data_IF_729432782580
#
_entry.id   IF_729432782580
#
_cell.length_a   1.000
_cell.length_b   1.000
_cell.length_c   1.000
_cell.angle_alpha   90.00
_cell.angle_beta   90.00
_cell.angle_gamma   90.00
#
_symmetry.space_group_name_H-M   'P 1'
#
loop_
_entity.id
_entity.type
_entity.pdbx_description
1 polymer ?
#
# COMPACT_ATOMS: atom_id res chain seq x y z
N UNK A 1 13.34 -15.34 -0.18
CA UNK A 1 12.63 -14.51 -0.79
C UNK A 1 13.24 -12.94 -0.95
N UNK A 2 12.17 -12.37 -2.08
CA UNK A 2 12.33 -11.34 -2.44
C UNK A 2 11.74 -9.92 -1.37
N UNK A 3 11.67 -8.96 -0.75
CA UNK A 3 10.99 -7.94 -0.66
C UNK A 3 10.01 -7.34 -1.20
N UNK A 4 11.11 -7.27 -2.63
CA UNK A 4 10.28 -6.37 -3.89
C UNK A 4 9.00 -7.58 -4.54
N UNK A 5 8.47 -7.37 -4.88
CA UNK A 5 7.17 -7.58 -5.74
C UNK A 5 6.85 -7.33 -6.85
N UNK A 6 7.13 -5.98 -7.02
CA UNK A 6 7.14 -5.10 -8.32
C UNK A 6 5.37 -4.73 -8.22
N UNK A 7 4.56 -5.58 -7.96
CA UNK A 7 3.07 -5.49 -7.70
C UNK A 7 2.56 -4.24 -7.99
N UNK A 8 3.23 -2.86 -6.95
CA UNK A 8 2.42 -1.77 -7.04
C UNK A 8 3.04 -0.80 -7.68
N UNK A 9 4.31 -1.17 -8.52
CA UNK A 9 4.58 -0.34 -10.02
C UNK A 9 4.18 0.35 -10.62
N UNK A 10 2.69 0.03 -10.60
CA UNK A 10 1.39 1.05 -11.42
C UNK A 10 1.06 2.42 -10.91
N UNK A 11 1.11 1.91 -9.45
CA UNK A 11 0.94 3.23 -8.22
C UNK A 11 -0.46 2.97 -7.32
N UNK A 12 -0.64 1.43 -7.48
CA UNK A 12 -1.51 1.18 -6.81
C UNK A 12 -1.06 -0.26 -5.66
N UNK A 13 -1.69 -0.37 -4.18
CA UNK A 13 -1.23 -1.00 -3.32
C UNK A 13 -2.87 -2.17 -3.13
N UNK A 14 -2.44 -3.09 -2.09
CA UNK A 14 -3.39 -4.27 -1.55
C UNK A 14 -3.49 -3.68 -0.10
N UNK A 15 -4.96 -3.43 0.29
CA UNK A 15 -5.22 -3.51 1.55
C UNK A 15 -5.64 -4.94 2.27
N UNK A 16 -6.06 -5.38 3.01
CA UNK A 16 -6.54 -6.43 4.15
C UNK A 16 -6.97 -7.64 3.40
N UNK A 17 -7.98 -6.31 2.72
CA UNK A 17 -9.14 -7.91 2.34
C UNK A 17 -9.09 -7.65 0.50
N UNK A 18 -7.97 -7.63 0.41
CA UNK A 18 -7.20 -8.16 -1.30
C UNK A 18 -8.12 -7.29 -2.47
N UNK A 19 -8.70 -5.86 -1.72
CA UNK A 19 -8.75 -4.93 -2.74
C UNK A 19 -7.81 -4.04 -3.06
N UNK A 20 -7.52 -3.12 -4.38
CA UNK A 20 -6.50 -2.51 -4.57
C UNK A 20 -6.80 -0.86 -4.63
N UNK A 21 -6.10 -0.36 -4.10
CA UNK A 21 -6.43 1.25 -3.88
C UNK A 21 -5.06 1.73 -4.36
N UNK A 22 -5.15 3.13 -5.42
CA UNK A 22 -3.86 4.43 -4.98
C UNK A 22 -3.24 4.59 -4.16
N UNK A 23 -1.65 4.25 -4.25
CA UNK A 23 -0.89 4.58 -3.35
C UNK A 23 -1.23 6.01 -2.35
N UNK A 24 -2.03 7.17 -3.07
CA UNK A 24 -2.40 8.10 -2.43
C UNK A 24 -4.00 8.08 -2.04
N UNK A 25 -4.63 6.89 -1.73
CA UNK A 25 -5.71 6.53 -1.12
C UNK A 25 -5.75 7.41 0.46
N UNK A 26 -6.72 7.65 1.21
CA UNK A 26 -6.63 7.88 2.64
C UNK A 26 -6.16 7.08 3.55
N UNK A 27 -6.63 5.73 3.28
CA UNK A 27 -6.48 4.80 4.30
C UNK A 27 -5.15 4.82 4.19
N UNK A 28 -4.37 4.49 3.19
CA UNK A 28 -2.87 4.02 2.61
C UNK A 28 -2.17 5.14 3.76
N UNK A 29 -2.59 6.70 3.32
CA UNK A 29 -1.63 7.58 3.99
C UNK A 29 -2.10 7.30 5.38
N UNK A 30 -3.02 7.13 6.51
CA UNK A 30 -3.54 6.77 7.45
C UNK A 30 -2.34 6.04 8.12
N UNK A 31 -2.88 4.85 7.71
CA UNK A 31 -1.67 4.02 8.42
C UNK A 31 0.02 3.89 7.89
N UNK A 32 0.54 4.84 6.87
CA UNK A 32 1.52 4.84 6.77
C UNK A 32 2.01 6.31 7.96
N UNK A 33 1.18 7.11 8.47
CA UNK A 33 1.39 7.92 9.53
C UNK A 33 1.42 7.15 10.60
N UNK A 34 0.74 6.27 10.80
CA UNK A 34 0.75 5.15 12.24
C UNK A 34 2.14 4.16 11.87
N UNK A 35 2.66 3.91 10.86
CA UNK A 35 3.99 3.13 11.17
C UNK A 35 5.10 3.61 10.90
N UNK A 36 5.19 5.36 10.63
CA UNK A 36 5.99 5.88 11.21
C UNK A 36 6.65 6.53 12.31
N UNK A 37 5.91 6.31 13.29
CA UNK A 37 6.16 6.67 14.49
C UNK A 37 6.51 5.41 15.27
#
# INVERSE_FOLDING_TARGET
MKIYTKTGDDGTTGLQDNSRVAKSDLRIKAYGEIDET
#
